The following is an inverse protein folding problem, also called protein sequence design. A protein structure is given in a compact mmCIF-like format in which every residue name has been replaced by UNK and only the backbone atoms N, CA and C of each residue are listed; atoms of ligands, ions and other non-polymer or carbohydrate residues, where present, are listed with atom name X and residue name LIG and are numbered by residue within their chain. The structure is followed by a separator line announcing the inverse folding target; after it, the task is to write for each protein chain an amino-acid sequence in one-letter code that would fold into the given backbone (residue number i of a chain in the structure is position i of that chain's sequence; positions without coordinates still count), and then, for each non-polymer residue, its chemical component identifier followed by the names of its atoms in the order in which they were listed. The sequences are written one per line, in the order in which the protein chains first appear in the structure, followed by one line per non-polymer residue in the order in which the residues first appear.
data_IF_231582841875
#
_entry.id   IF_231582841875
#
_cell.length_a   1.000
_cell.length_b   1.000
_cell.length_c   1.000
_cell.angle_alpha   90.00
_cell.angle_beta   90.00
_cell.angle_gamma   90.00
#
_symmetry.space_group_name_H-M   'P 1'
#
loop_
_entity.id
_entity.type
_entity.pdbx_description
1 polymer ?
#
# COMPACT_ATOMS: atom_id res chain seq x y z
N UNK A 1 17.85 13.43 1.01
CA UNK A 1 17.87 12.49 0.90
C UNK A 1 18.81 11.41 0.48
N UNK A 2 18.53 11.72 -0.73
CA UNK A 2 19.32 11.26 -2.11
C UNK A 2 20.91 11.39 -2.24
N UNK A 3 20.96 12.78 -1.86
CA UNK A 3 22.35 12.85 -2.14
C UNK A 3 23.22 12.66 -0.88
N UNK A 4 22.54 12.64 0.32
CA UNK A 4 23.54 11.73 1.44
C UNK A 4 23.72 10.29 1.50
N UNK A 5 22.83 9.60 0.84
CA UNK A 5 22.45 8.47 0.45
C UNK A 5 24.37 8.01 -0.78
N UNK A 6 24.19 8.17 -1.50
CA UNK A 6 24.60 8.63 -3.03
C UNK A 6 26.55 8.29 -2.23
N UNK A 7 27.03 9.50 -1.26
CA UNK A 7 28.09 9.84 -0.94
C UNK A 7 28.71 9.09 0.47
N UNK A 8 27.38 8.42 1.11
CA UNK A 8 27.41 7.51 2.20
C UNK A 8 27.32 5.90 1.72
N UNK A 9 27.04 5.76 0.60
CA UNK A 9 27.19 4.25 0.22
C UNK A 9 28.84 3.74 -0.37
N UNK A 10 29.22 4.59 -0.45
CA UNK A 10 30.81 4.30 -0.75
C UNK A 10 31.58 4.03 0.31
N UNK A 11 31.53 4.25 1.23
CA UNK A 11 32.41 4.54 2.80
C UNK A 11 31.69 3.61 3.37
N UNK A 12 30.74 3.18 3.67
CA UNK A 12 29.38 2.15 4.71
C UNK A 12 29.52 0.98 3.94
N UNK A 13 29.62 0.49 3.21
CA UNK A 13 29.07 -0.93 2.81
C UNK A 13 29.63 -1.45 3.49
N UNK A 14 28.49 -2.80 4.11
CA UNK A 14 28.70 -3.60 4.82
C UNK A 14 28.80 -2.83 6.23
N UNK A 15 28.75 -1.64 7.01
CA UNK A 15 28.85 -1.39 8.01
C UNK A 15 27.39 -0.59 8.35
N UNK A 16 26.50 -0.30 7.71
CA UNK A 16 25.42 0.43 7.82
C UNK A 16 24.04 -0.24 7.59
N UNK A 17 23.15 -0.31 8.34
CA UNK A 17 22.05 -0.71 7.80
C UNK A 17 20.72 0.23 7.43
N UNK A 18 20.20 -0.10 6.25
CA UNK A 18 19.06 1.07 6.01
C UNK A 18 17.78 0.65 6.21
N UNK A 19 16.93 1.51 6.87
CA UNK A 19 15.87 1.26 7.87
C UNK A 19 14.97 2.28 7.18
N UNK A 20 13.97 1.78 6.55
CA UNK A 20 13.36 2.59 5.18
C UNK A 20 12.28 2.47 5.96
N UNK A 21 11.89 4.21 6.10
CA UNK A 21 10.77 4.84 6.97
C UNK A 21 9.64 5.44 6.33
N UNK A 22 8.51 4.98 7.03
CA UNK A 22 6.85 5.20 6.14
C UNK A 22 6.45 6.39 7.13
N UNK A 23 5.26 7.13 6.77
CA UNK A 23 4.45 7.74 7.49
C UNK A 23 3.79 7.08 8.82
N UNK A 24 3.48 7.36 9.18
CA UNK A 24 2.64 6.82 10.99
C UNK A 24 1.44 5.50 10.09
N UNK A 25 2.15 4.67 11.26
CA UNK A 25 0.70 3.42 10.82
C UNK A 25 -0.77 4.13 12.32
N UNK A 26 -2.08 3.41 12.04
CA UNK A 26 -2.88 3.13 12.51
C UNK A 26 -2.45 3.25 13.71
N UNK A 27 -2.00 2.07 13.93
CA UNK A 27 -1.52 1.64 15.83
C UNK A 27 -0.54 2.85 16.34
N UNK A 28 0.13 3.73 15.39
CA UNK A 28 1.03 4.30 16.24
C UNK A 28 0.47 6.18 16.35
N UNK A 29 -0.91 6.33 15.32
CA UNK A 29 -1.12 7.36 15.63
C UNK A 29 -2.32 7.21 16.29
N UNK A 30 -3.10 6.05 16.94
CA UNK A 30 -3.62 5.33 18.09
C UNK A 30 -2.86 5.50 19.47
N UNK A 31 -1.61 5.74 19.61
CA UNK A 31 -0.66 5.49 20.39
C UNK A 31 -0.65 4.07 21.10
N UNK A 32 -0.82 2.94 20.11
CA UNK A 32 -0.83 1.41 20.64
C UNK A 32 0.55 1.29 19.26
N UNK A 33 1.58 0.26 20.31
CA UNK A 33 2.79 -0.54 19.55
C UNK A 33 2.02 -1.37 18.94
N UNK A 34 3.18 -0.85 17.44
CA UNK A 34 2.73 -1.74 16.25
C UNK A 34 3.60 -3.24 16.33
N UNK A 35 2.53 -3.69 15.82
CA UNK A 35 2.99 -5.23 15.72
C UNK A 35 2.73 -5.67 14.25
N UNK A 36 3.27 -6.56 14.11
CA UNK A 36 3.21 -6.99 12.27
C UNK A 36 1.80 -8.11 12.27
N UNK A 37 1.01 -7.49 11.13
CA UNK A 37 -0.03 -8.28 11.04
C UNK A 37 -0.20 -9.38 10.24
N UNK A 38 -1.23 -10.50 10.80
CA UNK A 38 -1.15 -11.44 10.67
C UNK A 38 -2.64 -12.11 10.66
N UNK A 39 -2.73 -13.08 9.36
CA UNK A 39 -3.93 -13.64 9.09
C UNK A 39 -4.72 -14.73 10.18
N UNK A 40 -3.46 -15.26 11.29
CA UNK A 40 -4.01 -16.35 11.59
C UNK A 40 -5.34 -15.99 12.89
N UNK A 41 -5.65 -16.55 13.28
CA UNK A 41 -7.63 -15.62 14.52
C UNK A 41 -6.73 -15.82 15.56
N UNK A 42 -5.60 -16.49 15.96
CA UNK A 42 -5.60 -16.52 17.30
C UNK A 42 -4.61 -15.51 17.75
N UNK A 43 -3.52 -15.16 16.62
CA UNK A 43 -2.65 -13.74 16.80
C UNK A 43 -3.53 -12.89 16.77
N UNK A 44 -5.02 -12.58 15.84
CA UNK A 44 -5.73 -10.95 15.54
C UNK A 44 -6.74 -11.08 16.92
N UNK A 45 -6.95 -12.11 17.43
CA UNK A 45 -8.03 -11.84 18.84
C UNK A 45 -7.60 -10.65 20.00
N UNK A 46 -6.29 -11.37 20.12
CA UNK A 46 -5.64 -9.93 21.17
C UNK A 46 -5.62 -8.57 20.81
N UNK A 47 -5.23 -8.25 19.46
CA UNK A 47 -5.29 -7.19 18.47
C UNK A 47 -6.27 -6.39 19.10
N UNK A 48 -7.59 -6.87 19.38
CA UNK A 48 -9.04 -6.19 19.48
C UNK A 48 -8.99 -5.15 20.51
N UNK A 49 -7.79 -5.84 21.41
CA UNK A 49 -7.96 -5.23 22.64
C UNK A 49 -6.58 -4.16 22.59
N UNK A 50 -5.58 -4.09 21.61
CA UNK A 50 -4.27 -3.37 21.80
C UNK A 50 -4.95 -2.27 20.36
N UNK A 51 -6.30 -1.80 20.10
CA UNK A 51 -6.55 -1.47 19.02
C UNK A 51 -7.79 -0.37 19.23
N UNK A 52 -8.04 0.75 18.59
CA UNK A 52 -9.37 1.74 19.14
C UNK A 52 -10.37 1.29 17.70
N UNK A 53 -11.36 0.65 17.62
CA UNK A 53 -12.46 0.31 17.23
C UNK A 53 -12.91 2.03 16.68
N UNK A 54 -13.10 1.54 15.11
CA UNK A 54 -13.13 2.83 13.92
C UNK A 54 -14.89 2.45 13.60
N UNK A 55 -15.72 3.74 13.37
CA UNK A 55 -16.38 3.50 12.46
C UNK A 55 -15.92 3.87 10.93
N UNK A 56 -17.11 3.46 9.72
CA UNK A 56 -16.66 3.64 8.03
C UNK A 56 -15.96 5.50 8.27
N UNK A 57 -16.84 6.37 8.79
CA UNK A 57 -16.42 7.65 8.59
C UNK A 57 -14.85 8.07 9.12
N UNK A 58 -14.60 7.60 10.04
CA UNK A 58 -13.37 7.54 11.08
C UNK A 58 -12.55 6.95 10.26
N UNK A 59 -12.71 6.22 9.20
CA UNK A 59 -11.55 5.21 8.37
C UNK A 59 -11.42 6.40 7.54
N UNK A 60 -12.27 6.36 6.80
CA UNK A 60 -12.16 7.89 5.67
C UNK A 60 -11.50 8.46 6.19
N UNK A 61 -12.20 9.62 7.78
CA UNK A 61 -10.90 10.40 8.05
C UNK A 61 -9.30 10.78 7.24
N UNK A 62 -9.51 9.02 8.14
CA UNK A 62 -7.91 8.77 8.26
C UNK A 62 -7.56 8.46 6.90
N UNK A 63 -7.93 8.04 5.88
CA UNK A 63 -7.44 7.80 4.41
C UNK A 63 -7.66 9.28 3.78
N UNK A 64 -8.07 10.29 4.11
CA UNK A 64 -8.08 11.28 3.54
C UNK A 64 -7.72 12.21 4.07
N UNK A 65 -6.56 12.28 5.46
CA UNK A 65 -5.88 12.78 6.55
C UNK A 65 -4.17 12.35 5.94
N UNK A 66 -4.09 10.88 5.64
CA UNK A 66 -2.77 10.04 5.21
C UNK A 66 -2.09 10.03 6.40
N UNK A 67 -0.84 10.13 6.65
CA UNK A 67 0.01 9.48 7.55
C UNK A 67 1.30 10.14 7.64
N UNK A 68 1.54 11.00 7.33
CA UNK A 68 2.74 12.49 7.74
C UNK A 68 2.40 12.57 9.13
N UNK A 69 3.28 12.37 10.21
CA UNK A 69 3.80 12.28 11.31
C UNK A 69 2.89 14.15 11.83
N UNK A 70 3.75 15.27 11.10
CA UNK A 70 3.38 16.52 11.40
C UNK A 70 1.42 16.97 10.94
N UNK A 71 0.87 15.82 10.64
CA UNK A 71 -0.68 16.39 10.86
C UNK A 71 -1.34 15.88 11.62
N UNK A 72 -0.42 14.93 12.74
CA UNK A 72 -1.19 14.48 13.81
C UNK A 72 -0.44 14.99 14.57
N UNK A 73 1.21 16.05 14.96
CA UNK A 73 0.99 16.49 16.10
C UNK A 73 0.50 17.95 16.64
N UNK A 74 -0.09 18.41 15.41
CA UNK A 74 -0.81 20.01 15.30
C UNK A 74 -2.60 19.76 14.58
N UNK A 75 -3.23 19.54 15.10
CA UNK A 75 -4.60 19.23 14.61
C UNK A 75 -5.08 20.07 14.18
N UNK A 76 -4.53 21.94 14.15
CA UNK A 76 -4.34 22.99 13.31
C UNK A 76 -3.89 23.34 12.01
N UNK A 77 -2.98 22.34 11.61
CA UNK A 77 -2.54 22.15 10.57
C UNK A 77 -3.68 21.45 9.67
N UNK A 78 -3.78 22.41 8.36
CA UNK A 78 -5.48 21.76 7.23
C UNK A 78 -4.31 21.18 6.15
N UNK A 79 -4.67 20.01 5.80
CA UNK A 79 -4.12 19.32 5.22
C UNK A 79 -3.84 19.94 4.24
N UNK A 80 -4.88 20.19 3.02
CA UNK A 80 -4.49 20.90 1.90
C UNK A 80 -3.08 21.63 1.95
N UNK A 81 -3.26 22.63 2.91
CA UNK A 81 -2.16 23.49 3.34
C UNK A 81 -0.36 22.62 3.05
N UNK A 82 -0.89 21.90 4.56
CA UNK A 82 0.47 20.69 4.17
C UNK A 82 0.73 20.51 2.76
N UNK A 83 -0.49 19.53 2.27
CA UNK A 83 0.19 18.90 1.31
C UNK A 83 0.80 19.99 0.01
N UNK A 84 0.24 21.11 -0.18
CA UNK A 84 0.51 22.29 -1.21
C UNK A 84 2.38 22.21 -0.72
N UNK A 85 2.66 22.56 0.00
CA UNK A 85 3.91 23.17 1.33
C UNK A 85 4.93 21.72 0.84
N UNK A 86 4.58 20.74 0.79
CA UNK A 86 5.23 19.22 0.58
C UNK A 86 5.75 19.10 -0.55
N UNK A 87 4.73 19.22 -1.53
CA UNK A 87 4.76 19.07 -3.09
C UNK A 87 5.75 20.07 -3.14
N UNK A 88 5.64 21.36 -3.61
CA UNK A 88 6.70 22.82 -3.63
C UNK A 88 8.00 22.68 -3.32
N UNK A 89 7.91 22.25 -1.77
CA UNK A 89 9.64 21.38 -1.72
C UNK A 89 9.65 19.82 -2.01
N UNK A 90 9.48 18.72 -2.36
CA UNK A 90 9.59 17.98 -2.78
C UNK A 90 9.83 18.20 -4.63
N UNK A 91 9.05 19.16 -5.00
CA UNK A 91 8.94 19.11 -6.53
C UNK A 91 10.76 19.97 -6.48
N UNK A 92 10.36 21.11 -6.24
CA UNK A 92 11.73 22.05 -6.00
C UNK A 92 13.29 21.86 -6.09
N UNK A 93 13.10 21.00 -4.66
CA UNK A 93 14.14 20.47 -4.38
C UNK A 93 15.03 18.91 -4.35
N UNK A 94 14.24 17.96 -4.27
CA UNK A 94 14.42 16.98 -4.22
C UNK A 94 14.21 16.23 -5.59
N UNK A 95 13.49 16.42 -6.77
CA UNK A 95 13.35 16.23 -7.79
C UNK A 95 14.10 17.23 -9.08
N UNK A 96 13.72 18.38 -8.99
CA UNK A 96 14.90 19.26 -9.78
C UNK A 96 16.45 18.50 -9.46
N UNK A 97 17.27 18.53 -8.51
CA UNK A 97 18.57 17.31 -8.16
C UNK A 97 18.69 17.00 -8.47
N UNK A 98 17.52 15.51 -8.83
CA UNK A 98 17.70 14.24 -9.36
C UNK A 98 17.31 13.59 -10.53
N UNK A 99 16.51 14.27 -10.69
CA UNK A 99 15.93 13.72 -12.63
C UNK A 99 16.60 14.81 -13.83
N UNK A 100 17.04 15.70 -13.44
CA UNK A 100 17.05 16.57 -14.56
C UNK A 100 15.82 17.40 -15.28
N UNK A 101 14.75 16.66 -14.49
CA UNK A 101 13.50 17.46 -15.06
C UNK A 101 13.11 18.92 -15.82
N UNK A 102 13.56 19.10 -16.94
CA UNK A 102 13.44 20.57 -17.32
C UNK A 102 11.79 20.56 -17.29
N UNK A 103 11.17 20.09 -17.50
CA UNK A 103 9.92 19.96 -17.12
C UNK A 103 8.69 19.72 -15.99
N UNK A 104 8.97 20.69 -14.89
CA UNK A 104 8.19 20.84 -14.10
C UNK A 104 6.77 20.29 -13.87
N UNK A 105 5.99 21.23 -14.41
CA UNK A 105 4.80 20.91 -14.52
C UNK A 105 4.13 19.35 -15.23
N UNK A 106 5.35 19.29 -16.37
CA UNK A 106 4.89 17.71 -16.93
C UNK A 106 5.03 16.74 -15.60
N UNK A 107 6.14 16.95 -14.53
CA UNK A 107 6.22 15.95 -14.13
C UNK A 107 5.15 15.96 -12.35
N UNK A 108 4.74 17.16 -12.37
CA UNK A 108 3.15 17.01 -11.21
C UNK A 108 2.28 16.90 -12.10
N UNK A 109 2.15 16.71 -13.27
CA UNK A 109 0.91 15.71 -13.95
C UNK A 109 1.12 14.53 -14.06
N UNK A 110 2.42 13.83 -13.93
CA UNK A 110 2.48 12.84 -14.07
C UNK A 110 2.09 11.95 -12.74
N UNK A 111 3.02 12.58 -11.48
CA UNK A 111 2.34 12.24 -10.17
C UNK A 111 0.99 11.98 -10.06
N UNK A 112 0.17 13.08 -10.40
CA UNK A 112 -1.17 13.17 -10.15
C UNK A 112 -1.57 11.92 -11.17
N UNK A 113 -1.40 11.79 -12.35
CA UNK A 113 -1.59 10.24 -13.82
C UNK A 113 -1.33 9.05 -12.26
N UNK A 114 0.12 8.96 -11.88
CA UNK A 114 0.44 7.89 -10.82
C UNK A 114 -0.55 7.78 -9.61
N UNK A 115 -1.37 8.67 -8.80
CA UNK A 115 -2.12 8.99 -7.98
C UNK A 115 -3.25 8.62 -7.94
N UNK A 116 -3.93 8.82 -9.44
CA UNK A 116 -5.21 8.46 -9.83
C UNK A 116 -5.17 6.93 -10.19
N UNK A 117 -3.98 6.15 -10.34
CA UNK A 117 -3.77 4.88 -10.82
C UNK A 117 -3.33 3.52 -9.82
N UNK A 118 -3.63 4.20 -8.13
CA UNK A 118 -3.21 3.59 -6.82
C UNK A 118 -4.10 2.74 -7.00
N UNK A 119 -3.77 1.29 -6.71
CA UNK A 119 -4.51 -0.46 -6.24
C UNK A 119 -4.46 -0.73 -7.51
N UNK A 120 -3.98 -0.46 -9.03
CA UNK A 120 -4.03 -1.10 -10.37
C UNK A 120 -2.36 -1.44 -10.72
N UNK A 121 -2.54 -1.94 -12.05
CA UNK A 121 -1.75 -3.14 -11.59
C UNK A 121 -0.82 -1.81 -13.16
N UNK A 122 0.51 -1.71 -12.82
CA UNK A 122 1.49 -0.96 -13.63
C UNK A 122 1.63 -0.86 -14.53
N UNK A 123 1.09 0.02 -15.98
CA UNK A 123 1.08 -0.12 -17.04
C UNK A 123 2.34 1.56 -17.69
N UNK A 124 3.48 1.28 -17.96
CA UNK A 124 4.25 2.53 -18.43
C UNK A 124 3.54 3.23 -19.56
N UNK A 125 2.98 1.98 -20.33
CA UNK A 125 2.54 3.26 -21.81
C UNK A 125 0.99 4.27 -21.65
N UNK A 126 0.37 3.45 -20.69
CA UNK A 126 -0.35 3.84 -20.40
C UNK A 126 -0.20 5.55 -19.66
N UNK A 127 0.96 5.43 -18.35
CA UNK A 127 1.20 6.42 -17.78
C UNK A 127 2.19 7.25 -18.83
N UNK A 128 2.25 6.91 -19.81
CA UNK A 128 3.39 7.63 -20.54
C UNK A 128 2.33 8.71 -21.60
N UNK A 129 1.37 8.18 -21.92
CA UNK A 129 0.13 8.69 -22.85
C UNK A 129 -0.35 9.79 -22.21
N UNK A 130 -1.00 9.23 -21.26
CA UNK A 130 -1.69 10.28 -20.03
C UNK A 130 -1.13 11.99 -19.35
N UNK A 131 0.35 11.53 -19.51
CA UNK A 131 0.81 12.30 -18.80
C UNK A 131 1.62 13.22 -20.32
N UNK A 132 1.61 12.38 -21.49
CA UNK A 132 2.16 13.25 -22.50
C UNK A 132 3.61 13.53 -22.69
N UNK A 133 4.05 12.00 -21.92
CA UNK A 133 5.58 11.98 -21.81
C UNK A 133 6.11 10.67 -22.92
N UNK A 134 7.34 10.66 -22.93
CA UNK A 134 7.44 8.78 -23.93
C UNK A 134 7.69 7.94 -22.42
N UNK A 135 7.72 7.15 -22.80
CA UNK A 135 7.82 5.42 -22.37
C UNK A 135 9.13 5.33 -21.22
N UNK A 136 10.34 5.47 -21.64
CA UNK A 136 11.64 5.82 -21.22
C UNK A 136 11.80 6.61 -20.05
N UNK A 137 10.50 7.87 -20.09
CA UNK A 137 10.49 8.85 -19.20
C UNK A 137 9.31 8.50 -18.37
N UNK A 138 8.41 7.93 -18.62
CA UNK A 138 7.63 7.55 -17.62
C UNK A 138 8.11 5.92 -16.42
N UNK A 139 8.80 4.81 -17.54
CA UNK A 139 9.82 4.60 -16.41
C UNK A 139 10.76 5.21 -15.53
N UNK A 140 11.50 6.69 -15.69
CA UNK A 140 12.80 6.93 -15.10
C UNK A 140 11.96 7.31 -13.74
N UNK A 141 10.71 8.52 -14.11
CA UNK A 141 10.58 9.52 -13.32
C UNK A 141 9.50 7.90 -12.52
N UNK A 142 8.82 7.25 -12.47
CA UNK A 142 8.24 6.05 -11.36
C UNK A 142 9.24 5.43 -10.91
N UNK A 143 10.44 5.42 -11.12
CA UNK A 143 11.53 5.03 -10.71
C UNK A 143 11.99 5.74 -9.78
N UNK A 144 12.02 7.10 -9.83
CA UNK A 144 11.82 8.23 -8.75
C UNK A 144 11.01 8.17 -7.69
N UNK A 145 9.21 7.71 -8.04
CA UNK A 145 8.46 7.47 -6.85
C UNK A 145 8.70 6.35 -5.89
N UNK A 146 9.18 5.63 -6.17
CA UNK A 146 9.28 4.08 -6.01
C UNK A 146 10.45 4.56 -5.17
N UNK A 147 11.47 4.81 -5.75
CA UNK A 147 13.03 5.15 -4.35
C UNK A 147 12.83 6.26 -3.33
N UNK A 148 11.70 7.08 -4.12
CA UNK A 148 11.52 8.32 -3.11
C UNK A 148 10.50 7.79 -1.96
N UNK A 149 9.60 6.65 -2.07
CA UNK A 149 8.99 6.06 -1.05
C UNK A 149 7.68 6.39 -1.09
N UNK A 150 7.06 7.35 -2.24
CA UNK A 150 5.84 8.23 -2.68
C UNK A 150 4.84 6.98 -3.22
N UNK A 151 5.87 6.10 -3.88
CA UNK A 151 4.80 4.56 -4.86
C UNK A 151 5.50 3.36 -4.19
N UNK A 152 4.98 2.55 -3.49
CA UNK A 152 5.30 0.95 -3.51
C UNK A 152 4.44 -0.11 -4.49
N UNK A 153 6.12 -0.88 -4.66
CA UNK A 153 5.07 -2.19 -5.60
C UNK A 153 4.83 -2.95 -5.36
N UNK A 154 3.65 -3.91 -5.49
CA UNK A 154 4.02 -5.50 -4.85
C UNK A 154 3.80 -6.38 -5.94
N UNK A 155 4.35 -7.00 -5.79
CA UNK A 155 5.22 -8.21 -6.99
C UNK A 155 3.87 -9.57 -6.95
N UNK A 156 3.45 -10.07 -8.36
CA UNK A 156 2.72 -10.73 -8.28
C UNK A 156 3.22 -11.80 -7.98
N UNK A 157 2.18 -12.65 -7.33
CA UNK A 157 2.66 -13.95 -6.63
C UNK A 157 2.50 -15.35 -7.66
N UNK A 158 3.97 -15.76 -7.63
CA UNK A 158 3.72 -16.95 -8.36
C UNK A 158 5.02 -18.29 -7.91
N UNK A 159 4.69 -19.24 -8.15
CA UNK A 159 5.63 -20.40 -7.76
C UNK A 159 7.26 -20.28 -8.63
N UNK A 160 7.51 -19.86 -9.12
CA UNK A 160 8.61 -19.72 -10.15
C UNK A 160 8.96 -17.83 -9.86
N UNK A 161 10.14 -17.66 -9.39
CA UNK A 161 10.84 -16.35 -9.28
C UNK A 161 10.68 -15.64 -10.29
N UNK A 162 11.42 -16.26 -11.78
CA UNK A 162 11.33 -15.53 -12.83
C UNK A 162 10.31 -15.20 -13.21
N UNK A 163 8.82 -15.51 -13.07
CA UNK A 163 7.23 -15.71 -13.76
C UNK A 163 7.06 -14.27 -12.76
N UNK A 164 7.89 -13.90 -11.48
CA UNK A 164 7.59 -12.48 -10.90
C UNK A 164 7.70 -11.65 -10.86
N UNK A 165 8.98 -11.60 -11.47
CA UNK A 165 10.11 -10.44 -12.08
C UNK A 165 9.60 -10.21 -13.44
N UNK A 166 8.95 -11.08 -14.49
CA UNK A 166 8.24 -10.83 -15.67
C UNK A 166 6.76 -9.98 -15.71
N UNK A 167 5.99 -9.84 -14.79
CA UNK A 167 4.52 -9.75 -14.20
C UNK A 167 4.75 -8.42 -14.34
N UNK A 168 3.76 -7.12 -14.68
CA UNK A 168 3.77 -6.19 -14.09
C UNK A 168 3.33 -5.98 -12.46
N UNK A 169 3.91 -5.42 -11.73
CA UNK A 169 3.56 -5.49 -10.25
C UNK A 169 2.32 -4.51 -10.02
N UNK A 170 1.51 -4.17 -8.79
CA UNK A 170 0.20 -3.50 -8.86
C UNK A 170 0.77 -2.57 -7.67
N UNK A 171 0.35 -1.25 -7.82
CA UNK A 171 1.00 -0.33 -7.54
C UNK A 171 0.62 0.65 -6.86
N UNK A 172 0.42 1.22 -5.27
CA UNK A 172 0.16 1.85 -4.29
C UNK A 172 0.40 2.88 -4.75
N UNK A 173 -0.06 3.97 -4.36
CA UNK A 173 0.38 5.43 -3.84
C UNK A 173 0.80 5.13 -2.10
N UNK A 174 1.70 6.08 -1.48
CA UNK A 174 2.14 5.43 -0.02
C UNK A 174 1.81 6.08 1.10
N UNK A 175 1.30 7.13 0.77
CA UNK A 175 0.41 7.98 1.61
C UNK A 175 -0.97 8.22 1.20
N UNK A 176 -2.14 7.97 1.51
CA UNK A 176 -3.88 7.94 0.70
C UNK A 176 -3.72 9.52 1.18
N UNK A 177 -3.56 10.41 1.83
CA UNK A 177 -4.19 11.67 2.13
C UNK A 177 -3.02 12.77 0.74
N UNK A 178 -1.93 12.22 0.92
CA UNK A 178 -1.35 12.83 -0.70
C UNK A 178 -2.14 12.10 -1.81
N UNK A 179 -2.36 11.07 -1.72
CA UNK A 179 -3.18 10.85 -2.88
C UNK A 179 -4.40 11.50 -3.35
N UNK A 180 -5.35 11.68 -2.40
CA UNK A 180 -6.43 12.42 -2.28
C UNK A 180 -5.99 13.92 -2.34
N UNK A 181 -5.23 14.46 -2.07
CA UNK A 181 -4.98 16.36 -2.08
C UNK A 181 -4.59 15.98 -3.82
N UNK A 182 -3.89 15.25 -4.64
CA UNK A 182 -3.55 15.15 -5.38
C UNK A 182 -4.30 15.16 -6.68
N UNK A 183 -5.53 14.23 -6.06
CA UNK A 183 -7.01 13.97 -6.90
C UNK A 183 -7.93 14.96 -6.87
N UNK A 184 -7.35 15.66 -5.92
CA UNK A 184 -8.47 16.96 -6.10
C UNK A 184 -9.51 16.66 -4.52
N UNK A 185 -9.98 16.13 -4.00
CA UNK A 185 -10.63 15.53 -3.56
C UNK A 185 -11.24 16.40 -1.92
N UNK A 186 -12.38 16.97 -2.16
CA UNK A 186 -12.09 17.96 -1.03
C UNK A 186 -12.41 17.84 0.53
N UNK A 187 -13.27 16.78 0.47
CA UNK A 187 -13.42 16.23 2.12
C UNK A 187 -13.19 13.97 2.00
N UNK A 188 -13.23 14.26 3.57
CA UNK A 188 -13.03 12.66 3.61
C UNK A 188 -14.43 11.88 3.39
N UNK A 189 -15.74 13.05 3.43
CA UNK A 189 -16.88 12.33 2.99
C UNK A 189 -17.56 12.17 1.70
N UNK A 190 -16.65 12.89 0.56
CA UNK A 190 -16.49 12.94 -0.45
C UNK A 190 -15.91 11.98 -0.93
N UNK A 191 -14.67 11.87 -0.64
CA UNK A 191 -13.90 10.23 -0.98
C UNK A 191 -14.67 9.32 -0.52
N UNK A 192 -15.26 9.17 0.45
CA UNK A 192 -15.85 7.57 0.65
C UNK A 192 -17.01 7.30 -0.17
N UNK A 193 -18.05 8.42 -0.47
CA UNK A 193 -19.22 8.50 -1.49
C UNK A 193 -18.87 8.55 -3.07
N UNK A 194 -17.12 8.21 -3.37
CA UNK A 194 -16.89 8.69 -4.69
C UNK A 194 -16.56 7.17 -5.51
N UNK A 195 -16.28 7.00 -6.70
CA UNK A 195 -16.13 5.67 -7.62
C UNK A 195 -15.05 5.05 -7.13
N UNK A 196 -13.98 5.89 -6.64
CA UNK A 196 -12.57 5.45 -6.39
C UNK A 196 -12.93 5.04 -4.42
N UNK A 197 -13.82 5.31 -3.92
CA UNK A 197 -13.37 5.04 -2.51
C UNK A 197 -13.30 3.53 -2.07
N UNK A 198 -13.31 2.30 -3.06
CA UNK A 198 -12.48 1.00 -3.16
C UNK A 198 -11.17 1.22 -3.04
N UNK A 199 -10.43 1.83 -4.45
CA UNK A 199 -9.31 1.78 -4.23
C UNK A 199 -8.73 2.34 -3.29
N UNK A 200 -9.04 3.21 -2.53
CA UNK A 200 -8.46 4.37 -1.53
C UNK A 200 -8.30 3.71 0.07
N UNK A 201 -9.56 2.96 -0.18
CA UNK A 201 -9.47 1.59 1.13
C UNK A 201 -8.58 0.63 0.67
N UNK A 202 -8.63 -0.11 -0.27
CA UNK A 202 -7.70 -1.15 -0.48
C UNK A 202 -5.90 -0.41 -0.25
N UNK A 203 -5.62 0.62 -0.86
CA UNK A 203 -4.15 0.86 -1.10
C UNK A 203 -4.14 1.72 0.71
N UNK A 204 -4.79 1.77 1.62
CA UNK A 204 -4.86 2.12 2.73
C UNK A 204 -4.66 1.10 3.89
N UNK A 205 -5.45 -0.42 3.04
CA UNK A 205 -5.36 -1.49 3.68
C UNK A 205 -3.86 -2.19 3.80
N UNK A 206 -3.52 -2.53 2.39
CA UNK A 206 -2.41 -2.66 2.31
C UNK A 206 -1.09 -1.91 2.50
N UNK A 207 -1.04 -0.60 2.80
CA UNK A 207 -0.43 0.24 3.31
C UNK A 207 -0.31 0.04 4.75
N UNK A 208 -0.88 0.10 5.42
CA UNK A 208 -0.87 -0.54 7.19
C UNK A 208 -0.56 -1.46 6.98
N UNK A 209 -0.93 -2.72 6.03
CA UNK A 209 -0.25 -4.07 6.57
C UNK A 209 1.52 -4.08 5.85
N UNK A 210 1.67 -3.00 4.59
CA UNK A 210 3.34 -2.75 4.66
C UNK A 210 4.15 -2.71 5.94
N UNK A 211 3.39 -1.30 6.47
CA UNK A 211 4.25 -0.37 7.80
C UNK A 211 4.10 -1.21 9.04
N UNK A 212 3.39 -2.40 9.00
CA UNK A 212 2.91 -2.88 10.23
C UNK A 212 4.85 -3.94 10.10
N UNK A 213 5.06 -4.77 8.77
CA UNK A 213 5.98 -5.43 8.51
C UNK A 213 7.74 -4.80 9.05
N UNK A 214 7.33 -2.85 8.21
CA UNK A 214 8.60 -2.21 8.36
C UNK A 214 8.51 -1.82 10.14
N UNK A 215 7.59 -1.60 10.43
CA UNK A 215 8.05 -1.37 12.09
C UNK A 215 8.24 -2.76 13.19
N UNK A 216 8.13 -3.89 12.37
CA UNK A 216 8.63 -4.59 12.86
C UNK A 216 10.45 -5.43 12.96
N UNK A 217 10.60 -4.36 11.96
CA UNK A 217 12.23 -3.95 10.92
C UNK A 217 12.27 -5.49 10.18
N UNK A 218 11.04 -5.63 9.25
CA UNK A 218 11.13 -6.99 8.12
C UNK A 218 10.92 -6.49 6.73
N UNK A 219 11.51 -6.95 6.09
CA UNK A 219 11.18 -6.73 4.97
C UNK A 219 9.72 -7.56 4.43
N UNK A 220 9.05 -6.60 4.08
CA UNK A 220 7.36 -7.22 3.87
C UNK A 220 7.01 -8.23 2.93
N UNK A 221 6.67 -9.42 3.26
CA UNK A 221 6.63 -10.38 2.09
C UNK A 221 5.11 -10.18 1.39
N UNK A 222 5.08 -9.40 0.83
CA UNK A 222 3.77 -9.07 0.29
C UNK A 222 3.73 -9.08 -1.35
N UNK A 223 2.67 -10.13 -2.11
CA UNK A 223 2.30 -10.00 -3.38
C UNK A 223 0.99 -9.83 -3.73
N UNK A 224 0.55 -9.92 -4.83
CA UNK A 224 -0.60 -10.09 -5.21
C UNK A 224 -0.75 -11.26 -5.92
N UNK A 225 -2.22 -12.14 -6.19
CA UNK A 225 -2.46 -12.88 -7.39
C UNK A 225 -3.23 -12.01 -8.50
N UNK A 226 -2.84 -12.66 -9.42
CA UNK A 226 -3.69 -12.88 -10.90
C UNK A 226 -3.38 -13.51 -11.86
N UNK A 227 -4.67 -14.00 -12.09
CA UNK A 227 -4.45 -15.26 -13.55
C UNK A 227 -5.32 -14.66 -14.77
N UNK A 228 -4.81 -15.86 -15.92
CA UNK A 228 -5.36 -14.99 -16.95
C UNK A 228 -7.00 -14.75 -17.07
N UNK A 229 -7.68 -15.58 -16.62
CA UNK A 229 -9.21 -16.02 -16.17
C UNK A 229 -9.56 -14.32 -15.29
N UNK A 230 -8.76 -13.49 -14.41
CA UNK A 230 -9.06 -12.43 -14.12
C UNK A 230 -9.18 -12.75 -12.61
N UNK A 231 -8.91 -14.13 -12.16
CA UNK A 231 -9.69 -14.23 -11.06
C UNK A 231 -8.24 -13.54 -9.93
N UNK A 232 -8.21 -13.06 -8.96
CA UNK A 232 -7.37 -12.04 -8.10
C UNK A 232 -7.36 -12.16 -6.64
N UNK A 233 -6.44 -11.95 -6.04
CA UNK A 233 -6.56 -11.85 -4.52
C UNK A 233 -5.58 -10.56 -4.43
N UNK A 234 -6.15 -9.65 -3.61
CA UNK A 234 -5.89 -8.53 -3.45
C UNK A 234 -4.46 -8.73 -2.64
N UNK A 235 -4.28 -9.48 -1.93
CA UNK A 235 -2.73 -9.20 -1.02
C UNK A 235 -2.82 -11.09 -0.77
N UNK A 236 -1.36 -11.24 -0.68
CA UNK A 236 -1.06 -12.35 -0.02
C UNK A 236 0.49 -12.19 0.90
N UNK A 237 0.54 -12.48 1.84
CA UNK A 237 1.60 -12.99 2.85
C UNK A 237 2.21 -14.28 2.23
N UNK A 238 3.39 -14.34 2.05
CA UNK A 238 4.38 -15.29 1.61
C UNK A 238 5.33 -15.53 2.36
N UNK A 239 5.34 -16.71 3.02
CA UNK A 239 6.50 -16.73 4.51
C UNK A 239 6.79 -18.48 4.60
N UNK A 240 8.06 -18.62 5.09
CA UNK A 240 8.30 -20.37 5.34
C UNK A 240 7.56 -21.37 4.62
N UNK A 241 6.83 -21.09 3.04
CA UNK A 241 7.08 -21.81 2.36
C UNK A 241 5.14 -21.76 2.16
N UNK A 242 4.85 -21.21 3.33
CA UNK A 242 2.98 -20.46 3.36
C UNK A 242 2.59 -19.36 2.71
N UNK A 243 1.42 -19.76 2.03
CA UNK A 243 0.82 -18.03 1.71
C UNK A 243 -0.40 -18.12 2.30
N UNK A 244 -0.68 -16.87 2.86
CA UNK A 244 -1.82 -16.34 3.72
C UNK A 244 -2.74 -15.40 2.70
N UNK A 245 -3.80 -15.87 2.26
CA UNK A 245 -4.49 -14.76 1.48
C UNK A 245 -4.96 -13.45 1.54
N UNK A 246 -5.57 -12.53 1.45
CA UNK A 246 -5.91 -11.47 2.12
C UNK A 246 -6.91 -11.21 0.80
N UNK A 247 -8.28 -10.85 0.56
CA UNK A 247 -9.07 -10.06 0.47
C UNK A 247 -9.38 -8.50 0.85
N UNK A 248 -9.68 -7.86 -0.47
CA UNK A 248 -10.16 -6.15 0.69
C UNK A 248 -11.25 -5.81 0.39
N UNK A 249 -12.49 -5.67 1.04
CA UNK A 249 -13.81 -5.06 0.75
C UNK A 249 -14.05 -3.92 1.37
N UNK A 250 -14.52 -3.13 0.61
CA UNK A 250 -15.22 -1.56 1.40
C UNK A 250 -16.74 -2.07 1.60
N UNK A 251 -16.98 -3.13 2.84
CA UNK A 251 -18.01 -3.40 2.99
C UNK A 251 -18.18 -4.16 4.73
N UNK A 252 -19.14 -4.54 5.17
CA UNK A 252 -18.87 -5.05 6.44
C UNK A 252 -18.81 -6.85 6.54
N UNK A 253 -19.77 -7.15 5.37
CA UNK A 253 -19.49 -8.45 5.84
C UNK A 253 -19.86 -9.29 4.09
N UNK A 254 -18.81 -8.66 2.90
CA UNK A 254 -19.28 -8.67 1.53
C UNK A 254 -19.47 -10.53 1.07
N UNK A 255 -20.64 -10.91 0.54
CA UNK A 255 -20.91 -12.45 0.28
C UNK A 255 -19.23 -12.52 -0.72
N UNK A 256 -19.46 -14.20 -0.99
CA UNK A 256 -18.56 -14.52 -1.61
C UNK A 256 -16.69 -13.80 -1.98
N UNK A 257 -16.69 -13.23 -0.80
CA UNK A 257 -15.35 -12.52 -0.89
C UNK A 257 -14.12 -13.68 -0.99
N UNK A 258 -14.31 -14.93 -0.29
CA UNK A 258 -12.84 -15.92 -0.33
C UNK A 258 -12.94 -16.95 -1.62
N UNK A 259 -14.11 -16.41 -2.30
CA UNK A 259 -14.23 -17.20 -3.18
C UNK A 259 -12.96 -17.61 -4.16
N UNK A 260 -12.50 -16.24 -4.44
CA UNK A 260 -10.82 -16.52 -5.32
C UNK A 260 -10.06 -17.29 -4.73
N UNK A 261 -9.78 -17.26 -3.29
CA UNK A 261 -8.56 -18.00 -2.63
C UNK A 261 -8.65 -19.55 -2.79
N UNK A 262 -9.47 -20.07 -3.57
CA UNK A 262 -9.00 -22.17 -4.39
C UNK A 262 -8.48 -21.56 -5.48
N UNK A 263 -7.98 -20.46 -5.98
CA UNK A 263 -7.04 -20.38 -7.32
C UNK A 263 -5.73 -20.85 -6.36
N UNK A 264 -5.58 -20.77 -5.49
CA UNK A 264 -3.87 -20.80 -4.90
C UNK A 264 -3.82 -22.85 -4.66
N UNK A 265 -4.74 -23.77 -5.05
CA UNK A 265 -5.27 -25.00 -4.45
C UNK A 265 -4.09 -25.45 -6.08
N UNK A 266 -4.12 -24.98 -7.01
CA UNK A 266 -3.20 -26.25 -7.98
C UNK A 266 -1.67 -25.32 -7.74
N UNK A 267 -1.35 -24.43 -6.59
CA UNK A 267 -0.20 -24.07 -6.62
C UNK A 267 0.32 -24.87 -5.73
N UNK A 268 -0.57 -25.14 -4.65
CA UNK A 268 -0.33 -26.75 -3.31
C UNK A 268 0.10 -27.83 -4.23
N UNK A 269 0.01 -28.46 -5.23
CA UNK A 269 0.04 -29.56 -5.80
C UNK A 269 1.07 -29.38 -6.74
N UNK A 270 1.74 -28.42 -6.79
CA UNK A 270 3.47 -28.49 -7.91
C UNK A 270 4.18 -28.89 -6.96
N UNK A 271 5.55 -29.05 -7.74
CA UNK A 271 6.95 -29.51 -7.18
C UNK A 271 6.90 -28.55 -6.05
N UNK A 272 7.20 -27.22 -6.00
CA UNK A 272 7.14 -27.07 -5.12
C UNK A 272 6.08 -26.60 -3.94
N UNK A 273 5.87 -27.44 -3.29
CA UNK A 273 4.46 -27.42 -2.24
C UNK A 273 4.62 -26.19 -1.23
N UNK A 274 3.38 -25.72 -1.94
CA UNK A 274 2.83 -24.17 -1.05
C UNK A 274 1.95 -24.54 -0.24
N UNK A 275 2.12 -24.45 0.85
CA UNK A 275 0.88 -24.28 1.84
C UNK A 275 0.14 -23.20 1.78
N UNK A 276 -1.36 -23.44 2.50
CA UNK A 276 -2.10 -21.91 2.41
C UNK A 276 -2.50 -22.22 3.85
N UNK A 277 -2.67 -21.00 4.20
CA UNK A 277 -2.31 -20.36 5.49
C UNK A 277 -4.11 -20.25 5.96
N UNK A 278 -4.08 -19.81 6.85
CA UNK A 278 -5.36 -19.24 7.24
C UNK A 278 -5.46 -17.92 6.44
N UNK A 279 -7.10 -17.54 5.73
CA UNK A 279 -7.19 -16.27 4.93
C UNK A 279 -7.91 -15.39 5.74
N UNK A 280 -7.75 -13.54 5.52
CA UNK A 280 -8.44 -12.46 5.82
C UNK A 280 -9.08 -12.13 4.79
N UNK A 281 -10.32 -11.72 5.24
CA UNK A 281 -11.45 -10.46 4.38
C UNK A 281 -10.86 -9.28 4.85
N UNK A 282 -9.98 -8.30 4.84
CA UNK A 282 -10.18 -6.92 5.78
C UNK A 282 -11.08 -6.07 5.11
N UNK A 283 -11.96 -5.55 5.98
CA UNK A 283 -13.37 -5.37 5.94
C UNK A 283 -13.55 -3.72 6.52
N UNK A 284 -15.00 -3.33 6.28
CA UNK A 284 -15.83 -2.89 7.25
C UNK A 284 -16.56 -3.31 8.47
N UNK A 285 -16.17 -4.68 8.73
CA UNK A 285 -16.85 -5.52 10.03
C UNK A 285 -16.25 -4.22 11.05
N UNK A 286 -17.46 -4.64 11.99
CA UNK A 286 -16.73 -4.54 13.72
C UNK A 286 -16.46 -5.18 14.45
N UNK A 287 -15.78 -6.13 14.26
CA UNK A 287 -15.34 -7.18 14.83
C UNK A 287 -14.97 -8.60 13.66
N UNK A 288 -14.03 -9.54 14.58
CA UNK A 288 -13.56 -10.55 14.30
C UNK A 288 -14.52 -11.38 13.74
N UNK A 289 -15.11 -11.92 12.52
CA UNK A 289 -16.03 -12.71 12.22
C UNK A 289 -15.50 -14.03 11.26
N UNK A 290 -15.85 -15.58 12.01
CA UNK A 290 -15.53 -16.30 11.38
C UNK A 290 -16.49 -16.82 9.95
N UNK A 291 -15.89 -16.74 8.52
CA UNK A 291 -16.30 -16.86 7.55
C UNK A 291 -16.44 -18.63 7.31
N UNK A 292 -15.39 -19.27 7.68
CA UNK A 292 -15.09 -20.58 7.72
C UNK A 292 -14.04 -21.03 8.95
N UNK A 293 -13.50 -22.41 8.70
CA UNK A 293 -12.62 -23.37 9.73
C UNK A 293 -11.40 -22.78 9.70
N UNK A 294 -11.24 -21.74 8.59
CA UNK A 294 -9.85 -21.16 8.45
C UNK A 294 -9.78 -19.37 7.66
N UNK A 295 -11.43 -19.31 7.36
CA UNK A 295 -11.03 -17.89 6.88
C UNK A 295 -11.85 -16.64 7.98
N UNK A 296 -11.68 -15.29 8.37
CA UNK A 296 -12.55 -14.55 9.31
C UNK A 296 -12.56 -13.13 8.22
N UNK A 297 -13.60 -12.65 8.04
CA UNK A 297 -13.98 -10.90 8.21
C UNK A 297 -12.87 -10.38 9.39
N UNK A 298 -12.05 -9.45 8.93
CA UNK A 298 -11.16 -8.74 10.27
C UNK A 298 -11.64 -7.27 9.75
N UNK A 299 -11.56 -6.46 10.62
CA UNK A 299 -11.75 -5.49 11.10
C UNK A 299 -10.44 -4.13 10.33
N UNK A 300 -10.60 -3.12 9.57
CA UNK A 300 -9.69 -2.79 8.82
C UNK A 300 -8.77 -2.05 9.88
N UNK A 301 -9.57 -1.69 10.86
CA UNK A 301 -8.72 -0.66 12.22
C UNK A 301 -7.93 -1.77 13.09
N UNK A 302 -7.57 -2.79 12.98
CA UNK A 302 -7.14 -3.70 13.70
C UNK A 302 -5.71 -3.78 13.69
N UNK A 303 -5.60 -3.23 11.99
CA UNK A 303 -4.20 -3.73 11.38
C UNK A 303 -3.42 -2.58 12.15
#
# INVERSE_FOLDING_TARGET
MFRTMKNVSESLTGRAGIIPIQGLSNSEINGFHPEEFSTDPTVRHPRLQHSKAMGVSEIFERIFRGSMPRLYENSRVKTSTYFESYLDTYISRDIRDLAQVGDEAAFLKFVKVVAARTATNLNYDALAVETGISGPTAKTWLSLLVSSGLVTLIEPFYNNALKRVIKAPRMYFSDTGLCAHLMGWGSPQVLENSAMSGEFFETWVVMEIYKSFLNAGERPPLYFYRDSNRKEIDLIIYRDGTAYPIEIKKGTAPKDAIKNFSVLNPIQEAEIKTEIGPGAVVSLASDIIPIDKKNSYVPAWVI
#
